data_IF_761140458774
#
_entry.id   IF_761140458774
#
_cell.length_a   1.000
_cell.length_b   1.000
_cell.length_c   1.000
_cell.angle_alpha   90.00
_cell.angle_beta   90.00
_cell.angle_gamma   90.00
#
_symmetry.space_group_name_H-M   'P 1'
#
loop_
_entity.id
_entity.type
_entity.pdbx_description
1 polymer ?
#
# COMPACT_ATOMS: atom_id res chain seq x y z
N UNK A 1 0.65 22.43 3.84
CA UNK A 1 0.82 21.13 3.78
C UNK A 1 0.24 20.79 3.12
N UNK A 2 0.26 19.62 1.21
CA UNK A 2 0.17 19.17 0.45
C UNK A 2 0.38 17.64 0.48
N UNK A 3 -0.59 16.92 0.31
CA UNK A 3 -0.34 15.47 0.62
C UNK A 3 -1.01 15.09 -0.86
N UNK A 4 -0.25 14.20 -1.13
CA UNK A 4 -0.62 13.32 -2.29
C UNK A 4 -0.72 11.74 -1.70
N UNK A 5 -2.14 11.12 -1.89
CA UNK A 5 -2.57 9.85 -1.92
C UNK A 5 -3.07 9.01 -3.12
N UNK A 6 -2.05 8.14 -3.11
CA UNK A 6 -1.70 6.83 -4.32
C UNK A 6 -2.62 5.88 -4.01
N UNK A 7 -3.72 5.84 -4.64
CA UNK A 7 -4.06 4.40 -5.17
C UNK A 7 -2.89 3.50 -5.85
N UNK A 8 -2.31 2.59 -5.02
CA UNK A 8 -1.14 1.91 -5.53
C UNK A 8 -1.67 0.97 -6.15
N UNK A 9 -3.15 -0.24 -5.96
CA UNK A 9 -3.25 -0.98 -7.22
C UNK A 9 -3.93 -0.24 -8.29
N UNK A 10 -4.34 0.71 -8.64
CA UNK A 10 -5.41 1.06 -9.57
C UNK A 10 -4.29 1.98 -10.58
N UNK A 11 -3.29 2.45 -9.68
CA UNK A 11 -2.36 3.06 -10.52
C UNK A 11 -0.95 2.02 -10.98
N UNK A 12 -0.69 0.84 -10.16
CA UNK A 12 0.32 -0.19 -10.90
C UNK A 12 -0.30 -1.10 -11.91
N UNK A 13 -1.93 -1.38 -11.88
CA UNK A 13 -2.39 -1.96 -12.69
C UNK A 13 -2.77 -0.97 -14.19
N UNK A 14 -2.77 0.10 -14.33
CA UNK A 14 -2.53 1.25 -15.62
C UNK A 14 -1.30 1.21 -15.94
N UNK A 15 -0.16 0.58 -14.90
CA UNK A 15 1.10 1.19 -15.78
C UNK A 15 1.51 -0.40 -16.38
N UNK A 16 0.75 -1.29 -16.08
CA UNK A 16 0.92 -2.64 -16.18
C UNK A 16 0.46 -2.82 -17.68
N UNK A 17 -0.62 -2.44 -17.55
CA UNK A 17 -1.37 -2.63 -19.23
C UNK A 17 -0.91 -1.33 -20.11
N UNK A 18 -0.26 -0.09 -19.71
CA UNK A 18 -0.05 1.33 -20.33
C UNK A 18 1.37 0.98 -21.04
N UNK A 19 2.49 -0.38 -21.04
CA UNK A 19 3.60 -0.45 -21.06
C UNK A 19 3.35 -1.82 -21.04
N UNK A 20 4.22 -2.05 -22.83
CA UNK A 20 4.72 -3.40 -22.83
C UNK A 20 5.01 -3.98 -22.25
N UNK A 21 5.07 -5.43 -21.89
CA UNK A 21 6.06 -6.26 -20.67
C UNK A 21 7.52 -6.27 -21.31
N UNK A 22 7.94 -5.35 -20.03
CA UNK A 22 9.58 -5.65 -20.00
C UNK A 22 10.08 -6.45 -18.43
N UNK A 23 11.41 -6.72 -18.98
CA UNK A 23 11.90 -8.14 -18.26
C UNK A 23 13.54 -7.46 -18.06
N UNK A 24 14.09 -7.47 -16.88
CA UNK A 24 15.55 -7.49 -16.88
C UNK A 24 16.36 -8.99 -17.45
N UNK A 25 17.28 -9.12 -17.61
CA UNK A 25 18.32 -9.82 -18.23
C UNK A 25 17.85 -11.46 -17.67
N UNK A 26 17.83 -11.37 -16.09
CA UNK A 26 17.23 -12.15 -15.39
C UNK A 26 15.60 -12.95 -15.01
N UNK A 27 14.55 -12.07 -16.10
CA UNK A 27 13.65 -12.68 -16.46
C UNK A 27 12.71 -12.06 -15.11
N UNK A 28 13.12 -10.94 -14.58
CA UNK A 28 12.10 -10.23 -13.41
C UNK A 28 11.31 -9.13 -14.20
N UNK A 29 10.07 -8.70 -14.26
CA UNK A 29 9.17 -8.23 -14.89
C UNK A 29 9.48 -7.14 -14.45
N UNK A 30 9.83 -5.90 -14.84
CA UNK A 30 9.43 -4.29 -14.42
C UNK A 30 8.73 -3.47 -15.12
N UNK A 31 7.41 -3.85 -16.46
CA UNK A 31 7.00 -2.68 -16.75
C UNK A 31 5.58 -2.10 -15.99
N UNK A 32 5.21 -2.77 -15.01
CA UNK A 32 4.59 -1.73 -14.24
C UNK A 32 5.34 -1.13 -13.23
N UNK A 33 6.61 -1.38 -12.92
CA UNK A 33 7.31 -0.43 -11.48
C UNK A 33 7.78 0.84 -12.35
N UNK A 34 8.17 0.84 -14.11
CA UNK A 34 8.57 1.71 -14.94
C UNK A 34 7.51 2.57 -14.81
N UNK A 35 6.39 2.32 -15.47
CA UNK A 35 4.63 2.74 -15.84
C UNK A 35 4.52 3.68 -14.33
N UNK A 36 4.47 2.92 -13.51
CA UNK A 36 3.91 3.41 -11.42
C UNK A 36 5.07 4.95 -11.53
N UNK A 37 6.19 4.85 -11.51
CA UNK A 37 7.18 5.47 -11.01
C UNK A 37 7.26 6.91 -12.16
N UNK A 38 7.50 6.31 -13.32
CA UNK A 38 6.86 7.56 -14.56
C UNK A 38 5.55 8.53 -13.74
N UNK A 39 4.64 7.63 -13.96
CA UNK A 39 3.16 8.36 -13.26
C UNK A 39 3.70 9.34 -12.12
N UNK A 40 4.17 8.49 -10.89
CA UNK A 40 4.09 9.23 -9.51
C UNK A 40 5.32 10.67 -9.38
N UNK A 41 6.17 10.40 -10.33
CA UNK A 41 7.19 11.75 -10.83
C UNK A 41 6.15 12.38 -11.05
N UNK A 42 5.57 12.76 -12.35
CA UNK A 42 4.51 13.90 -12.71
C UNK A 42 3.38 14.04 -11.36
N UNK A 43 2.82 13.34 -11.28
CA UNK A 43 1.90 13.92 -9.89
C UNK A 43 2.88 14.49 -8.78
N UNK A 44 3.93 13.92 -8.13
CA UNK A 44 4.87 14.80 -7.85
C UNK A 44 4.88 15.87 -8.04
N UNK A 45 5.51 16.52 -9.47
CA UNK A 45 5.82 17.76 -10.23
C UNK A 45 4.82 18.65 -9.94
N UNK A 46 3.59 17.76 -10.36
CA UNK A 46 2.01 18.64 -10.44
C UNK A 46 1.50 19.37 -9.34
N UNK A 47 1.84 18.48 -8.37
CA UNK A 47 1.21 19.06 -6.82
C UNK A 47 2.31 19.44 -5.88
N UNK A 48 3.36 19.47 -6.17
CA UNK A 48 4.65 19.67 -5.01
C UNK A 48 4.51 19.07 -3.58
N UNK A 49 3.70 17.99 -3.71
CA UNK A 49 3.13 17.61 -2.14
C UNK A 49 4.79 17.12 -1.17
N UNK A 50 4.42 17.79 -0.21
CA UNK A 50 5.09 17.29 1.37
C UNK A 50 4.79 16.13 2.20
N UNK A 51 3.67 15.73 1.94
CA UNK A 51 3.36 14.22 2.33
C UNK A 51 2.69 13.73 1.34
N UNK A 52 3.14 11.91 1.54
CA UNK A 52 2.72 11.16 0.70
C UNK A 52 2.57 9.84 1.65
N UNK A 53 1.48 9.26 0.72
CA UNK A 53 0.48 7.98 1.47
C UNK A 53 0.79 7.11 0.35
N UNK A 54 0.91 5.59 -0.07
CA UNK A 54 0.51 4.99 -0.61
C UNK A 54 -0.75 3.85 -0.12
N UNK A 55 -1.54 3.92 -0.83
CA UNK A 55 -2.83 2.84 0.01
C UNK A 55 -2.87 1.89 -1.01
N UNK A 56 -2.66 0.31 -0.45
CA UNK A 56 -2.88 -0.70 -1.42
C UNK A 56 -3.94 -1.21 -0.79
N UNK A 57 -4.51 -2.83 -1.56
CA UNK A 57 -5.61 -3.93 -0.88
C UNK A 57 -4.91 -4.80 -0.24
N UNK A 58 -5.11 -4.98 0.70
CA UNK A 58 -4.78 -6.79 1.71
C UNK A 58 -5.59 -7.80 0.52
N UNK A 59 -4.92 -9.08 0.47
CA UNK A 59 -5.28 -10.21 -0.55
C UNK A 59 -6.83 -10.77 0.96
N UNK A 60 -7.13 -9.93 1.54
CA UNK A 60 -8.04 -10.60 2.71
C UNK A 60 -9.73 -9.73 2.29
N UNK A 61 -11.01 -10.49 2.62
CA UNK A 61 -12.46 -10.24 2.24
C UNK A 61 -12.50 -8.51 3.55
N UNK A 62 -12.90 -7.85 2.60
CA UNK A 62 -13.94 -7.12 3.21
C UNK A 62 -14.82 -6.55 3.72
N UNK A 63 -15.32 -5.48 5.19
CA UNK A 63 -16.51 -5.32 5.00
C UNK A 63 -17.75 -5.22 4.22
N UNK A 64 -17.04 -5.23 2.99
CA UNK A 64 -18.36 -5.42 1.61
C UNK A 64 -18.57 -6.88 1.26
N UNK A 65 -17.73 -7.68 1.20
CA UNK A 65 -17.85 -9.06 1.26
C UNK A 65 -19.15 -9.72 1.77
N UNK A 66 -18.63 -9.01 3.26
CA UNK A 66 -19.04 -9.75 4.42
C UNK A 66 -20.82 -9.42 4.15
N UNK A 67 -20.96 -8.16 3.88
CA UNK A 67 -22.36 -7.59 3.59
C UNK A 67 -23.27 -8.03 2.14
N UNK A 68 -22.20 -8.30 1.25
CA UNK A 68 -22.94 -8.72 -0.25
C UNK A 68 -21.98 -10.05 -0.83
N UNK A 69 -21.87 -11.28 -0.58
CA UNK A 69 -21.08 -11.80 -1.14
C UNK A 69 -20.93 -12.39 -2.63
N UNK A 70 -21.94 -11.58 -3.55
CA UNK A 70 -21.10 -10.96 -5.08
C UNK A 70 -20.52 -9.84 -5.14
N UNK A 71 -20.06 -8.94 -3.79
CA UNK A 71 -19.44 -8.11 -4.27
C UNK A 71 -18.39 -8.11 -4.54
N UNK A 72 -17.79 -7.97 -6.39
CA UNK A 72 -16.67 -8.42 -6.29
C UNK A 72 -16.59 -9.89 -7.60
N UNK A 73 -17.88 -9.71 -6.77
CA UNK A 73 -17.53 -11.88 -7.38
C UNK A 73 -16.82 -12.25 -9.07
N UNK A 74 -16.13 -12.80 -9.49
CA UNK A 74 -15.82 -13.00 -11.01
C UNK A 74 -14.32 -12.00 -11.34
N UNK A 75 -14.43 -11.25 -10.44
CA UNK A 75 -12.60 -10.42 -10.91
C UNK A 75 -11.69 -11.04 -11.23
N UNK A 76 -11.10 -11.15 -12.50
CA UNK A 76 -10.18 -12.18 -12.61
C UNK A 76 -9.01 -11.51 -11.47
N UNK A 77 -8.33 -12.63 -11.27
CA UNK A 77 -7.32 -12.66 -10.76
C UNK A 77 -5.84 -11.96 -10.79
N UNK A 78 -4.97 -10.92 -10.30
CA UNK A 78 -3.94 -10.32 -11.02
C UNK A 78 -3.11 -11.37 -11.43
N UNK A 79 -2.64 -10.44 -12.96
CA UNK A 79 -1.72 -11.75 -13.52
C UNK A 79 -0.31 -11.74 -13.23
N UNK A 80 0.03 -13.21 -13.18
CA UNK A 80 1.70 -13.01 -12.40
C UNK A 80 2.60 -12.13 -12.44
N UNK A 81 2.84 -11.41 -13.57
CA UNK A 81 4.03 -10.46 -14.06
C UNK A 81 3.53 -9.25 -12.98
N UNK A 82 2.09 -9.13 -12.77
CA UNK A 82 2.33 -7.86 -12.31
C UNK A 82 2.61 -8.21 -10.39
N UNK A 83 1.81 -9.19 -10.30
CA UNK A 83 1.91 -9.53 -8.86
C UNK A 83 3.33 -9.60 -8.33
N UNK A 84 4.06 -10.07 -9.30
CA UNK A 84 6.18 -10.68 -9.09
C UNK A 84 6.17 -9.02 -9.01
N UNK A 85 5.76 -7.57 -9.29
CA UNK A 85 6.58 -6.60 -9.17
C UNK A 85 5.68 -5.88 -7.82
N UNK A 86 4.32 -5.88 -7.76
CA UNK A 86 3.89 -5.12 -6.56
C UNK A 86 4.56 -5.46 -5.30
N UNK A 87 5.16 -6.12 -4.63
CA UNK A 87 6.27 -5.73 -3.72
C UNK A 87 7.53 -5.34 -3.87
N UNK A 88 8.07 -5.12 -5.40
CA UNK A 88 9.15 -4.32 -5.51
C UNK A 88 8.47 -2.86 -5.55
N UNK A 89 7.28 -2.20 -5.82
CA UNK A 89 6.58 -0.71 -6.03
C UNK A 89 6.67 -0.76 -4.53
N UNK A 90 5.76 -1.61 -3.71
CA UNK A 90 6.14 -0.62 -2.57
C UNK A 90 7.30 -0.87 -1.59
N UNK A 91 8.77 -1.54 -2.14
CA UNK A 91 9.80 -1.06 -1.36
C UNK A 91 9.99 0.17 -2.00
N UNK A 92 10.30 0.33 -3.35
CA UNK A 92 10.54 1.52 -3.85
C UNK A 92 9.62 2.80 -3.39
N UNK A 93 8.40 2.48 -2.83
CA UNK A 93 7.72 3.99 -2.32
C UNK A 93 8.06 4.68 -1.07
N UNK A 94 8.91 3.34 -0.35
CA UNK A 94 9.32 3.55 1.38
C UNK A 94 10.88 3.67 0.91
N UNK A 95 11.60 3.14 -0.15
CA UNK A 95 12.65 4.16 0.06
C UNK A 95 13.00 5.62 -0.63
N UNK A 96 11.73 6.12 -1.32
CA UNK A 96 11.50 7.08 -1.57
C UNK A 96 10.77 8.36 -0.56
N UNK A 97 10.87 7.61 0.92
CA UNK A 97 10.11 8.47 2.23
C UNK A 97 8.69 8.33 1.98
N UNK A 98 7.66 7.40 1.08
CA UNK A 98 6.49 7.66 1.02
C UNK A 98 6.25 6.64 2.01
N UNK A 99 4.88 6.54 2.55
CA UNK A 99 4.55 5.64 3.74
C UNK A 99 3.27 4.81 2.89
N UNK A 100 3.71 3.50 2.84
CA UNK A 100 2.70 2.63 2.18
C UNK A 100 1.76 1.87 3.53
N UNK A 101 0.71 2.07 3.26
CA UNK A 101 -0.55 1.87 3.77
C UNK A 101 -1.44 0.87 3.31
N UNK A 102 -2.09 -0.12 4.35
CA UNK A 102 -2.81 -1.31 4.13
C UNK A 102 -3.08 -1.46 5.23
N UNK A 103 -4.57 -2.28 5.57
CA UNK A 103 -5.10 -2.35 6.40
C UNK A 103 -6.16 -3.97 6.39
N UNK A 104 -6.52 -4.23 7.10
CA UNK A 104 -7.04 -5.45 7.20
C UNK A 104 -8.60 -5.09 7.37
N UNK A 105 -9.73 -5.89 6.09
CA UNK A 105 -11.25 -5.34 6.80
C UNK A 105 -11.91 -4.08 5.41
N UNK A 106 -10.75 -3.52 4.89
CA UNK A 106 -10.97 -2.30 4.46
C UNK A 106 -10.14 -2.14 2.82
N UNK A 107 -10.33 -1.71 2.25
CA UNK A 107 -10.19 -1.34 0.35
C UNK A 107 -8.89 -0.20 0.50
N UNK A 108 -8.29 -0.02 -0.47
CA UNK A 108 -7.58 1.50 -0.60
C UNK A 108 -7.68 2.41 -1.01
N UNK A 109 -9.48 2.53 -1.29
CA UNK A 109 -10.19 3.45 -1.43
C UNK A 109 -10.85 4.27 0.08
N UNK A 110 -10.55 3.24 0.61
CA UNK A 110 -11.60 3.60 2.37
C UNK A 110 -10.45 4.04 3.39
N UNK A 111 -9.09 3.31 2.55
CA UNK A 111 -7.76 4.43 3.35
C UNK A 111 -7.64 5.80 2.80
N UNK A 112 -7.77 6.04 1.67
CA UNK A 112 -7.64 7.12 0.95
C UNK A 112 -9.09 8.53 1.22
N UNK A 113 -10.22 7.47 1.42
CA UNK A 113 -11.21 8.31 1.92
C UNK A 113 -10.99 9.11 3.00
N UNK A 114 -10.31 7.96 4.50
CA UNK A 114 -10.03 8.36 5.73
C UNK A 114 -9.22 9.28 6.01
N UNK A 115 -8.18 9.30 4.56
CA UNK A 115 -6.72 10.12 4.92
C UNK A 115 -6.93 11.43 4.19
N UNK A 116 -8.25 11.27 3.33
CA UNK A 116 -8.04 12.49 2.48
C UNK A 116 -9.31 13.44 3.33
N UNK A 117 -10.18 13.31 4.35
CA UNK A 117 -10.85 13.89 5.03
C UNK A 117 -10.08 14.31 6.51
N UNK A 118 -9.01 13.39 6.96
CA UNK A 118 -8.10 13.24 8.33
C UNK A 118 -6.96 14.87 7.38
N UNK A 119 -6.79 15.00 6.28
CA UNK A 119 -5.89 15.97 5.67
C UNK A 119 -6.88 17.60 5.86
N UNK A 120 -8.21 17.66 4.68
CA UNK A 120 -8.93 18.60 5.25
C UNK A 120 -9.32 18.89 6.56
N UNK A 121 -9.52 18.14 7.06
CA UNK A 121 -9.74 18.45 8.80
C UNK A 121 -8.38 19.38 9.65
N UNK A 122 -7.45 18.93 8.81
CA UNK A 122 -6.12 19.44 9.23
C UNK A 122 -5.94 20.88 8.56
N UNK A 123 -6.79 20.99 7.53
CA UNK A 123 -6.38 22.31 6.74
C UNK A 123 -5.36 22.12 5.83
N UNK A 124 -5.22 21.01 4.98
CA UNK A 124 -4.30 20.93 4.22
C UNK A 124 -5.37 20.77 2.96
N UNK A 125 -4.27 20.54 1.76
CA UNK A 125 -4.72 20.48 0.39
C UNK A 125 -4.17 18.92 0.03
N UNK A 126 -5.53 18.32 -0.06
CA UNK A 126 -5.41 16.95 -0.48
C UNK A 126 -5.56 16.43 -2.49
N UNK A 127 -4.55 15.86 -2.60
CA UNK A 127 -4.46 15.28 -4.45
C UNK A 127 -4.43 13.64 -3.84
N UNK A 128 -5.91 13.17 -4.49
CA UNK A 128 -5.72 11.58 -4.65
C UNK A 128 -5.48 11.39 -6.13
N UNK A 129 -4.31 10.34 -6.37
CA UNK A 129 -4.51 10.06 -7.64
C UNK A 129 -4.96 8.75 -7.84
N UNK A 130 -5.58 8.22 -8.47
CA UNK A 130 -6.17 6.96 -9.03
C UNK A 130 -6.62 6.71 -10.43
N UNK A 131 -6.62 5.61 -10.72
CA UNK A 131 -7.65 5.20 -11.98
C UNK A 131 -8.91 4.82 -11.98
N UNK A 132 -9.45 4.78 -10.60
CA UNK A 132 -11.12 4.26 -10.42
C UNK A 132 -11.96 5.53 -10.53
N UNK A 133 -13.03 6.20 -11.10
CA UNK A 133 -13.81 7.29 -10.68
C UNK A 133 -14.92 7.02 -9.99
N UNK A 134 -14.57 5.98 -8.35
CA UNK A 134 -15.42 6.05 -7.06
C UNK A 134 -14.67 6.83 -6.57
N UNK A 135 -13.86 6.95 -6.88
CA UNK A 135 -12.47 8.05 -5.49
C UNK A 135 -13.00 9.26 -5.66
N UNK A 136 -14.20 10.08 -7.05
CA UNK A 136 -14.35 11.27 -7.08
C UNK A 136 -15.77 11.82 -6.50
N UNK A 137 -16.69 10.64 -5.45
CA UNK A 137 -17.23 10.86 -3.97
C UNK A 137 -16.64 11.77 -3.29
N UNK A 138 -15.22 11.21 -3.34
CA UNK A 138 -14.34 12.01 -2.24
C UNK A 138 -13.93 13.47 -2.40
N UNK A 139 -13.85 13.82 -3.46
CA UNK A 139 -13.82 15.61 -4.05
C UNK A 139 -14.19 15.85 -3.01
N UNK A 140 -13.34 17.27 -2.50
CA UNK A 140 -14.56 18.38 -1.87
C UNK A 140 -13.69 19.84 -2.20
N UNK A 141 -13.72 20.95 -1.94
CA UNK A 141 -12.64 22.12 -1.25
C UNK A 141 -11.23 22.21 -0.95
N UNK A 142 -10.93 21.20 -0.62
CA UNK A 142 -9.53 20.67 -0.31
C UNK A 142 -9.19 19.53 -0.70
N UNK A 143 -10.22 18.24 -1.26
CA UNK A 143 -9.94 17.17 -2.01
C UNK A 143 -9.95 17.41 -3.88
N UNK A 144 -8.76 16.96 -4.21
CA UNK A 144 -8.72 17.14 -5.45
C UNK A 144 -8.57 15.62 -5.87
N UNK A 145 -9.09 14.95 -7.01
CA UNK A 145 -8.81 13.59 -7.58
C UNK A 145 -7.97 14.09 -9.06
N UNK A 146 -7.07 13.39 -8.81
CA UNK A 146 -6.06 12.94 -10.19
C UNK A 146 -6.05 12.19 -10.89
N UNK A 147 -7.22 11.99 -11.96
CA UNK A 147 -7.53 10.78 -12.37
C UNK A 147 -6.53 10.11 -13.62
N UNK A 148 -5.58 9.18 -13.08
CA UNK A 148 -5.03 9.00 -14.30
C UNK A 148 -5.44 8.23 -15.70
N UNK A 149 -5.58 8.76 -17.02
CA UNK A 149 -5.82 7.81 -17.80
C UNK A 149 -4.85 7.46 -18.85
N UNK A 150 -4.88 6.48 -19.77
CA UNK A 150 -4.01 7.04 -20.81
C UNK A 150 -5.14 6.94 -22.19
N UNK A 151 -4.68 8.23 -22.53
CA UNK A 151 -4.78 8.62 -24.08
C UNK A 151 -4.18 8.02 -25.18
N UNK A 152 -4.42 7.30 -26.23
CA UNK A 152 -3.35 7.19 -27.57
C UNK A 152 -2.58 6.29 -26.95
N UNK A 153 -2.63 5.75 -26.42
CA UNK A 153 -0.91 5.25 -25.65
C UNK A 153 0.10 6.34 -24.65
N UNK A 154 -0.41 7.36 -24.21
CA UNK A 154 0.49 7.94 -23.57
C UNK A 154 -0.16 8.58 -22.16
N UNK A 155 0.15 8.32 -21.30
CA UNK A 155 -0.42 8.66 -20.12
C UNK A 155 -0.97 9.97 -19.36
N UNK A 156 -2.26 9.93 -19.28
CA UNK A 156 -2.87 11.68 -19.04
C UNK A 156 -3.50 11.59 -17.66
N UNK A 157 -3.60 12.50 -16.81
CA UNK A 157 -4.25 12.95 -16.14
C UNK A 157 -5.17 14.06 -15.88
N UNK A 158 -6.59 13.53 -15.58
CA UNK A 158 -7.91 14.61 -15.80
C UNK A 158 -7.84 14.70 -14.38
N UNK A 159 -7.90 16.10 -14.15
CA UNK A 159 -8.14 16.83 -12.81
C UNK A 159 -9.46 16.86 -12.69
N UNK A 160 -9.73 16.39 -11.55
CA UNK A 160 -11.80 16.68 -11.00
C UNK A 160 -11.49 17.18 -9.59
N UNK A 161 -11.66 18.59 -9.43
CA UNK A 161 -12.28 19.26 -8.67
C UNK A 161 -14.09 19.40 -8.68
N UNK A 162 -14.64 20.05 -7.55
CA UNK A 162 -16.42 20.12 -7.67
C UNK A 162 -16.88 20.78 -9.18
N UNK A 163 -15.75 21.87 -9.51
CA UNK A 163 -16.44 22.24 -11.06
C UNK A 163 -16.06 21.26 -12.12
N UNK A 164 -15.42 20.24 -12.31
CA UNK A 164 -15.36 19.81 -13.33
C UNK A 164 -15.98 18.23 -12.97
N UNK A 165 -16.66 18.14 -11.88
CA UNK A 165 -17.50 17.23 -11.40
C UNK A 165 -19.00 17.41 -12.16
N UNK A 166 -19.43 18.98 -11.56
CA UNK A 166 -20.32 19.68 -12.18
C UNK A 166 -20.73 20.23 -13.48
N UNK A 167 -19.78 20.27 -14.08
CA UNK A 167 -19.26 20.33 -15.61
C UNK A 167 -20.02 18.86 -16.29
N UNK A 168 -19.45 17.60 -15.72
CA UNK A 168 -19.39 16.73 -16.41
C UNK A 168 -20.54 16.06 -16.18
N UNK A 169 -21.19 15.69 -15.14
CA UNK A 169 -22.20 14.98 -14.70
C UNK A 169 -23.14 15.82 -13.96
N UNK A 170 -23.35 16.83 -13.92
CA UNK A 170 -24.29 17.97 -13.67
C UNK A 170 -24.98 17.76 -11.95
N UNK A 171 -23.78 17.50 -11.42
CA UNK A 171 -24.33 16.88 -10.09
C UNK A 171 -23.16 16.94 -8.85
N UNK A 172 -23.44 17.16 -8.37
CA UNK A 172 -21.99 17.16 -6.41
C UNK A 172 -21.26 16.03 -6.32
N UNK A 173 -20.32 16.06 -5.98
CA UNK A 173 -19.37 14.95 -5.45
C UNK A 173 -19.90 13.61 -4.69
N UNK A 174 -20.96 14.34 -3.74
CA UNK A 174 -21.45 13.76 -2.82
C UNK A 174 -22.94 12.75 -3.74
N UNK A 175 -23.26 13.51 -4.47
CA UNK A 175 -24.24 12.75 -5.45
C UNK A 175 -23.99 11.37 -6.31
N UNK A 176 -22.36 11.23 -6.63
CA UNK A 176 -22.35 10.09 -7.17
C UNK A 176 -22.25 9.20 -6.72
N UNK A 177 -22.60 8.93 -5.10
CA UNK A 177 -23.40 7.71 -4.68
C UNK A 177 -24.12 7.50 -4.63
N UNK A 178 -25.01 8.42 -5.09
CA UNK A 178 -26.47 8.35 -5.39
C UNK A 178 -26.34 7.54 -6.41
N UNK A 179 -25.53 8.41 -7.56
CA UNK A 179 -25.69 7.59 -9.25
C UNK A 179 -25.77 6.39 -8.98
N UNK A 180 -24.50 5.91 -8.48
CA UNK A 180 -24.36 4.11 -8.36
C UNK A 180 -24.93 3.49 -7.94
N UNK A 181 -25.76 3.93 -6.52
CA UNK A 181 -26.58 3.54 -6.05
C UNK A 181 -28.32 2.63 -6.77
N UNK A 182 -27.84 4.16 -7.96
CA UNK A 182 -29.31 3.42 -8.63
C UNK A 182 -29.06 2.76 -9.85
N UNK A 183 -27.83 3.42 -10.41
CA UNK A 183 -27.36 2.61 -11.74
C UNK A 183 -26.64 1.16 -11.97
N UNK A 184 -26.61 0.89 -10.86
CA UNK A 184 -24.80 -0.65 -10.16
C UNK A 184 -24.14 0.39 -10.62
N UNK A 185 -22.72 -1.20 -10.83
CA UNK A 185 -21.58 -1.59 -11.19
C UNK A 185 -21.57 -2.36 -11.27
N UNK A 186 -21.01 -2.72 -12.91
CA UNK A 186 -21.01 -4.35 -13.31
C UNK A 186 -19.82 -4.67 -12.75
N UNK A 187 -18.74 -3.38 -12.75
CA UNK A 187 -17.18 -3.93 -12.59
C UNK A 187 -16.73 -4.84 -11.42
N UNK A 188 -18.16 -4.04 -10.02
CA UNK A 188 -17.93 -4.45 -9.04
C UNK A 188 -19.04 -5.75 -8.38
N UNK A 189 -19.70 -5.69 -9.34
CA UNK A 189 -21.70 -6.57 -8.97
C UNK A 189 -22.19 -5.49 -8.04
N UNK A 190 -22.17 -4.26 -7.93
CA UNK A 190 -23.26 -3.70 -7.60
C UNK A 190 -24.75 -3.75 -8.41
N UNK A 191 -25.60 -4.47 -7.62
CA UNK A 191 -26.47 -4.67 -8.60
C UNK A 191 -27.54 -3.07 -8.84
N UNK A 192 -27.46 -2.17 -7.77
CA UNK A 192 -28.10 -1.00 -8.47
C UNK A 192 -29.81 -1.27 -8.93
N UNK A 193 -30.53 -0.26 -9.37
CA UNK A 193 -32.12 -0.89 -9.40
C UNK A 193 -31.98 -1.69 -10.42
N UNK A 194 -32.84 -2.80 -11.45
CA UNK A 194 -32.51 -3.22 -12.27
C UNK A 194 -33.42 -2.72 -13.16
N UNK A 195 -32.46 -2.50 -14.52
CA UNK A 195 -33.65 -2.02 -15.52
C UNK A 195 -33.00 0.04 -15.80
N UNK A 196 -32.81 0.54 -14.60
CA UNK A 196 -32.15 2.12 -14.65
C UNK A 196 -30.89 1.69 -14.75
N UNK A 197 -30.43 2.71 -15.78
CA UNK A 197 -29.38 2.79 -16.28
C UNK A 197 -28.72 4.39 -16.14
N UNK A 198 -27.85 4.50 -16.55
CA UNK A 198 -27.06 6.13 -16.15
C UNK A 198 -27.90 7.15 -16.38
N UNK A 199 -28.40 7.37 -17.45
CA UNK A 199 -29.28 8.78 -17.53
C UNK A 199 -30.55 8.61 -17.28
N UNK A 200 -30.96 7.30 -16.97
CA UNK A 200 -32.59 7.84 -15.81
C UNK A 200 -31.81 7.49 -14.38
N UNK A 201 -30.44 7.24 -14.19
CA UNK A 201 -30.58 7.37 -12.88
C UNK A 201 -30.02 9.25 -12.73
N UNK A 202 -29.28 9.33 -13.60
CA UNK A 202 -28.87 11.04 -13.65
C UNK A 202 -30.56 11.92 -14.19
N UNK A 203 -31.28 11.71 -14.94
CA UNK A 203 -32.21 12.33 -14.89
C UNK A 203 -32.92 12.14 -13.03
N UNK A 204 -32.94 11.46 -12.53
CA UNK A 204 -33.71 11.26 -11.30
C UNK A 204 -32.67 12.01 -10.34
N UNK A 205 -31.44 12.07 -10.35
CA UNK A 205 -31.05 12.83 -9.28
C UNK A 205 -31.07 14.15 -10.06
N UNK A 206 -31.15 14.59 -11.28
CA UNK A 206 -31.18 15.82 -11.52
C UNK A 206 -32.66 16.79 -11.01
N UNK A 207 -33.54 15.77 -10.98
CA UNK A 207 -34.98 16.04 -10.52
C UNK A 207 -34.94 16.09 -9.17
N UNK A 208 -34.84 15.30 -8.24
CA UNK A 208 -34.94 14.81 -7.17
C UNK A 208 -33.47 15.65 -6.09
N UNK A 209 -32.67 15.38 -6.63
CA UNK A 209 -31.75 15.48 -5.61
C UNK A 209 -30.89 14.74 -4.91
N UNK A 210 -31.01 13.60 -4.59
CA UNK A 210 -30.76 12.52 -4.07
C UNK A 210 -31.60 11.09 -4.26
N UNK A 211 -30.67 10.03 -3.36
CA UNK A 211 -31.75 8.87 -3.51
C UNK A 211 -33.00 8.75 -2.64
N UNK A 212 -32.57 9.52 -1.38
CA UNK A 212 -33.94 9.51 -0.64
C UNK A 212 -34.77 11.06 -1.41
N UNK A 213 -34.42 11.47 -1.69
CA UNK A 213 -35.57 12.19 -1.87
C UNK A 213 -36.52 11.79 -3.58
N UNK A 214 -35.60 10.83 -4.22
CA UNK A 214 -36.70 10.19 -4.86
C UNK A 214 -37.25 9.17 -4.87
N UNK A 215 -36.78 8.70 -3.52
CA UNK A 215 -37.96 7.49 -2.81
C UNK A 215 -39.06 8.52 -2.26
N UNK A 216 -38.68 9.40 -1.41
CA UNK A 216 -39.83 10.20 -0.93
C UNK A 216 -40.92 10.53 -1.71
N UNK A 217 -40.82 11.03 -2.91
CA UNK A 217 -41.37 11.89 -3.66
C UNK A 217 -41.95 10.90 -4.84
N UNK A 218 -41.74 9.79 -4.70
CA UNK A 218 -41.73 8.40 -5.85
C UNK A 218 -42.92 8.85 -6.50
N UNK A 219 -44.29 8.63 -5.48
CA UNK A 219 -45.66 7.89 -5.65
C UNK A 219 -46.38 9.61 -5.72
N UNK A 220 -46.24 10.65 -5.65
CA UNK A 220 -46.86 12.25 -6.49
C UNK A 220 -45.80 12.42 -7.46
N UNK A 221 -44.75 12.05 -8.10
CA UNK A 221 -44.09 12.15 -9.37
C UNK A 221 -45.17 11.87 -10.21
N UNK A 222 -44.71 12.78 -11.99
CA UNK A 222 -44.97 12.47 -13.19
C UNK A 222 -44.43 11.43 -13.47
N UNK A 223 -43.47 10.55 -13.17
CA UNK A 223 -42.57 9.58 -13.78
C UNK A 223 -43.75 8.45 -13.82
N UNK A 224 -43.08 7.88 -15.08
CA UNK A 224 -44.48 6.94 -15.76
C UNK A 224 -43.99 5.68 -14.80
N UNK A 225 -45.25 4.91 -15.10
CA UNK A 225 -45.87 3.90 -14.05
C UNK A 225 -44.76 2.70 -13.93
N UNK A 226 -44.37 2.36 -15.38
CA UNK A 226 -43.28 1.75 -15.44
C UNK A 226 -41.59 2.03 -14.92
N UNK A 227 -41.85 3.14 -14.52
CA UNK A 227 -40.32 3.63 -13.96
C UNK A 227 -40.38 3.43 -12.09
N UNK A 228 -41.69 4.21 -11.94
CA UNK A 228 -42.12 3.64 -10.50
C UNK A 228 -42.27 1.99 -9.87
N UNK A 229 -42.64 1.59 -10.81
CA UNK A 229 -42.64 -0.34 -10.40
C UNK A 229 -41.35 -0.74 -10.25
N UNK A 230 -40.38 0.09 -10.97
CA UNK A 230 -38.58 -0.40 -10.89
C UNK A 230 -38.48 -0.27 -9.99
N UNK A 231 -38.51 1.56 -9.62
CA UNK A 231 -37.68 1.65 -8.21
C UNK A 231 -38.53 1.29 -7.16
N UNK A 232 -39.68 1.06 -6.81
CA UNK A 232 -40.80 0.61 -5.97
C UNK A 232 -39.50 -1.30 -5.38
N UNK A 233 -39.52 -1.96 -6.24
CA UNK A 233 -39.23 -3.33 -6.61
C UNK A 233 -37.51 -3.31 -6.24
N UNK A 234 -36.72 -2.25 -6.46
CA UNK A 234 -35.36 -1.95 -6.72
C UNK A 234 -34.94 -1.34 -5.42
N UNK A 235 -36.12 -0.92 -4.42
CA UNK A 235 -35.26 -0.07 -3.03
C UNK A 235 -34.60 -0.29 -2.69
N UNK A 236 -34.73 -1.91 -1.91
CA UNK A 236 -33.14 -2.45 -1.02
C UNK A 236 -32.30 -2.65 -1.61
N UNK A 237 -32.22 -2.98 -3.13
CA UNK A 237 -31.13 -3.02 -3.76
C UNK A 237 -29.90 -1.98 -3.98
N UNK A 238 -31.40 -0.62 -4.34
CA UNK A 238 -30.33 0.81 -4.49
C UNK A 238 -29.73 1.26 -2.88
N UNK A 239 -30.22 0.72 -1.91
CA UNK A 239 -30.19 1.34 -0.59
C UNK A 239 -28.49 0.18 -0.06
N UNK A 240 -28.81 -1.16 -0.62
CA UNK A 240 -27.64 -2.10 -0.55
C UNK A 240 -26.07 -1.17 -1.29
N UNK A 241 -27.19 -1.23 -2.79
CA UNK A 241 -25.97 -0.04 -3.88
C UNK A 241 -25.12 0.49 -3.10
N UNK A 242 -25.70 1.62 -2.43
CA UNK A 242 -25.26 3.15 -1.86
C UNK A 242 -24.57 2.07 -0.61
N UNK A 243 -24.72 1.66 -0.04
CA UNK A 243 -23.93 1.15 1.06
C UNK A 243 -22.17 0.58 0.90
N UNK A 244 -22.59 -0.69 -0.34
CA UNK A 244 -21.31 -1.07 -0.98
C UNK A 244 -20.59 -0.09 -1.72
N UNK A 245 -21.10 1.09 -2.17
CA UNK A 245 -20.21 1.79 -3.49
C UNK A 245 -19.73 3.02 -2.35
N UNK A 246 -20.11 3.03 -1.06
CA UNK A 246 -19.89 4.35 -0.46
C UNK A 246 -18.32 4.30 -0.25
N UNK A 247 -17.54 5.13 0.11
CA UNK A 247 -16.40 4.72 0.49
C UNK A 247 -16.12 4.93 1.76
N UNK A 248 -15.80 4.35 2.59
CA UNK A 248 -15.40 4.46 4.05
C UNK A 248 -14.47 5.46 4.43
N UNK A 249 -14.62 6.78 5.65
CA UNK A 249 -13.83 7.56 5.80
C UNK A 249 -13.50 7.48 7.08
N UNK A 250 -13.40 6.00 7.69
CA UNK A 250 -13.10 5.46 9.16
C UNK A 250 -12.20 4.43 9.39
N UNK A 251 -11.61 4.00 8.06
CA UNK A 251 -10.57 2.92 8.30
C UNK A 251 -9.18 3.44 9.54
N UNK A 252 -9.44 1.87 9.78
CA UNK A 252 -8.29 2.23 11.08
C UNK A 252 -6.96 2.35 10.99
N UNK A 253 -6.40 3.75 10.38
CA UNK A 253 -5.60 4.01 10.01
C UNK A 253 -5.14 5.20 11.12
N UNK A 254 -4.10 5.69 10.67
CA UNK A 254 -3.72 6.83 11.59
C UNK A 254 -3.89 8.27 11.00
N UNK A 255 -4.81 9.02 11.27
CA UNK A 255 -5.43 10.24 11.05
C UNK A 255 -4.24 11.52 11.30
N UNK A 256 -3.12 11.55 11.70
CA UNK A 256 -1.81 12.18 12.08
C UNK A 256 -0.85 12.53 10.62
N UNK A 257 -1.35 13.57 10.27
CA UNK A 257 -0.53 13.47 9.11
C UNK A 257 0.81 14.01 9.08
N UNK A 258 1.50 14.31 10.35
CA UNK A 258 3.12 13.58 10.83
C UNK A 258 3.64 11.99 10.22
N UNK A 259 2.55 11.31 10.25
CA UNK A 259 2.60 10.53 9.88
C UNK A 259 3.47 9.65 8.61
N UNK A 260 3.00 10.89 7.55
CA UNK A 260 2.63 10.76 6.33
C UNK A 260 4.13 11.59 5.82
N UNK A 261 4.41 12.89 6.33
CA UNK A 261 5.55 13.51 6.01
C UNK A 261 6.15 12.89 5.06
N UNK A 262 6.85 13.51 3.86
CA UNK A 262 7.68 12.35 3.28
C UNK A 262 8.89 12.43 3.97
N UNK A 263 9.86 11.28 4.20
CA UNK A 263 10.95 10.87 4.96
C UNK A 263 11.97 11.13 3.76
N UNK A 264 13.52 11.50 4.10
CA UNK A 264 14.41 11.43 3.77
C UNK A 264 14.46 10.35 2.81
N UNK A 265 15.16 10.44 1.05
CA UNK A 265 15.59 9.56 -0.03
C UNK A 265 16.48 8.56 0.53
N UNK A 266 16.22 6.97 0.64
CA UNK A 266 17.35 5.71 1.19
C UNK A 266 17.90 5.95 0.15
N UNK A 267 19.00 6.82 -0.56
CA UNK A 267 19.65 6.89 -2.29
C UNK A 267 20.69 5.49 -2.36
N UNK A 268 21.17 5.12 -1.48
CA UNK A 268 21.98 4.25 -1.42
C UNK A 268 21.27 3.01 -1.72
N UNK A 269 20.58 2.48 -0.91
CA UNK A 269 19.54 1.18 -1.20
C UNK A 269 18.52 1.19 -2.48
N UNK A 270 18.21 1.91 -2.43
CA UNK A 270 17.56 2.60 -3.86
C UNK A 270 18.07 2.54 -5.34
N UNK A 271 19.17 2.86 -4.85
CA UNK A 271 20.45 2.52 -5.95
C UNK A 271 20.41 1.40 -6.84
N UNK A 272 20.87 0.65 -5.34
CA UNK A 272 21.66 -1.40 -5.46
C UNK A 272 19.92 -1.55 -5.86
N UNK A 273 19.24 -1.26 -5.78
CA UNK A 273 17.63 -2.26 -6.08
C UNK A 273 17.51 -2.16 -7.99
N UNK A 274 17.61 -0.26 -8.01
CA UNK A 274 17.28 0.24 -9.34
C UNK A 274 18.30 -0.49 -10.14
N UNK A 275 19.73 -0.58 -10.01
CA UNK A 275 20.60 -1.12 -10.61
C UNK A 275 20.59 -2.90 -10.80
N UNK A 276 19.80 -3.75 -9.69
CA UNK A 276 20.00 -4.60 -9.64
C UNK A 276 18.47 -5.11 -11.07
N UNK A 277 17.43 -3.97 -11.26
CA UNK A 277 16.67 -4.08 -11.74
C UNK A 277 16.33 -3.62 -13.51
N UNK A 278 17.38 -3.42 -13.90
CA UNK A 278 18.12 -2.61 -15.00
C UNK A 278 17.50 -1.29 -15.10
N UNK A 279 16.95 -0.74 -14.10
CA UNK A 279 16.09 1.20 -13.75
C UNK A 279 17.04 1.68 -14.14
N UNK A 280 18.06 1.89 -14.78
CA UNK A 280 19.27 3.53 -14.93
C UNK A 280 18.76 4.52 -15.24
N UNK A 281 17.09 4.79 -16.17
CA UNK A 281 17.01 5.51 -16.30
C UNK A 281 16.17 6.05 -15.31
N UNK A 282 15.39 5.88 -14.53
CA UNK A 282 14.85 6.05 -12.91
C UNK A 282 15.93 6.94 -12.08
N UNK A 283 17.05 5.99 -12.15
CA UNK A 283 18.36 6.46 -11.91
C UNK A 283 18.84 8.53 -12.02
N UNK A 284 18.98 8.02 -13.06
CA UNK A 284 19.10 9.24 -13.95
C UNK A 284 18.44 10.23 -13.47
N UNK A 285 17.10 9.89 -13.63
CA UNK A 285 16.04 10.78 -13.48
C UNK A 285 15.64 11.14 -11.88
N UNK A 286 16.13 10.90 -11.02
CA UNK A 286 16.27 10.75 -9.89
C UNK A 286 17.66 11.67 -9.33
N UNK A 287 18.73 11.66 -9.93
CA UNK A 287 20.02 12.02 -9.45
C UNK A 287 20.39 11.29 -8.83
N UNK A 288 19.87 9.61 -8.51
CA UNK A 288 20.92 8.26 -8.18
C UNK A 288 21.87 8.22 -8.70
N UNK A 289 23.19 8.30 -7.78
CA UNK A 289 24.26 7.80 -8.96
C UNK A 289 24.60 6.22 -7.73
N UNK A 290 24.64 5.19 -8.69
CA UNK A 290 24.75 3.88 -8.17
C UNK A 290 26.43 3.79 -7.85
N UNK A 291 27.21 4.40 -7.96
CA UNK A 291 28.91 4.34 -7.21
C UNK A 291 29.07 5.66 -6.15
N UNK A 292 27.83 6.49 -5.80
CA UNK A 292 27.71 6.82 -4.67
C UNK A 292 28.03 6.33 -3.34
N UNK A 293 29.36 6.49 -2.87
CA UNK A 293 29.43 5.66 -1.52
C UNK A 293 28.15 5.86 -0.98
N UNK A 294 27.76 4.93 0.03
CA UNK A 294 26.78 4.67 0.63
C UNK A 294 26.84 5.84 1.69
N UNK A 295 26.37 7.15 1.31
CA UNK A 295 26.50 8.31 2.55
C UNK A 295 26.15 7.78 4.23
N UNK A 296 26.94 6.98 4.74
CA UNK A 296 27.02 6.39 6.11
C UNK A 296 25.93 6.98 6.53
N UNK A 297 25.17 6.29 6.59
CA UNK A 297 24.13 6.32 7.43
C UNK A 297 24.86 6.77 9.08
N UNK A 298 24.70 7.83 9.49
CA UNK A 298 25.43 7.80 10.51
C UNK A 298 25.74 6.87 11.29
N UNK A 299 27.18 6.29 11.37
CA UNK A 299 27.89 5.03 11.28
C UNK A 299 27.51 5.45 12.87
N UNK A 300 26.72 4.71 13.10
CA UNK A 300 26.61 4.10 14.92
C UNK A 300 28.24 4.11 14.77
N UNK A 301 29.44 4.74 15.11
CA UNK A 301 30.59 4.57 15.43
C UNK A 301 30.54 3.05 15.85
N UNK A 302 31.07 2.47 14.77
CA UNK A 302 31.66 0.92 15.02
C UNK A 302 32.57 1.17 16.00
N UNK A 303 32.50 1.08 17.25
CA UNK A 303 33.70 1.25 18.03
C UNK A 303 34.06 0.40 17.37
N UNK A 304 34.87 0.18 16.87
CA UNK A 304 36.15 -0.91 16.03
C UNK A 304 35.58 -2.41 16.89
N UNK A 305 34.96 -3.00 16.55
CA UNK A 305 34.01 -3.99 17.09
C UNK A 305 35.06 -5.48 17.13
N UNK A 306 36.01 -5.27 18.37
CA UNK A 306 37.52 -5.98 18.81
C UNK A 306 37.05 -7.44 18.28
N UNK A 307 38.10 -8.52 18.32
CA UNK A 307 37.57 -9.88 18.22
C UNK A 307 38.18 -10.14 19.08
N UNK A 308 37.12 -10.76 19.93
CA UNK A 308 37.31 -11.52 21.54
C UNK A 308 38.26 -12.94 21.33
N UNK A 309 39.74 -13.50 21.63
CA UNK A 309 39.88 -14.48 21.93
C UNK A 309 38.96 -15.36 23.01
N UNK A 310 38.07 -14.25 23.41
CA UNK A 310 37.27 -15.44 24.63
C UNK A 310 36.06 -15.33 24.05
N UNK A 311 35.46 -16.23 23.31
CA UNK A 311 33.99 -16.30 23.42
C UNK A 311 32.54 -16.36 24.49
N UNK A 312 33.12 -16.57 25.29
CA UNK A 312 32.84 -16.73 26.68
C UNK A 312 32.85 -15.91 27.63
N UNK A 313 33.48 -14.70 27.25
CA UNK A 313 33.48 -13.00 27.71
C UNK A 313 32.63 -12.48 26.81
N UNK A 314 32.42 -12.60 25.61
CA UNK A 314 31.48 -12.48 24.76
C UNK A 314 29.59 -12.91 24.89
N UNK A 315 29.46 -13.47 25.47
CA UNK A 315 28.29 -14.24 25.79
C UNK A 315 28.13 -13.54 27.20
N UNK A 316 28.77 -13.43 28.06
CA UNK A 316 28.74 -12.54 29.34
C UNK A 316 28.37 -11.12 28.97
N UNK A 317 28.73 -11.03 28.17
CA UNK A 317 28.89 -9.32 27.34
C UNK A 317 27.60 -8.97 26.78
N UNK A 318 27.09 -10.12 26.46
CA UNK A 318 25.59 -10.23 25.55
C UNK A 318 24.65 -10.02 26.88
N UNK A 319 24.90 -11.37 27.84
CA UNK A 319 23.64 -11.11 29.44
C UNK A 319 23.81 -9.98 30.04
N UNK A 320 24.86 -9.33 30.43
CA UNK A 320 24.92 -7.71 30.84
C UNK A 320 24.49 -6.89 30.02
N UNK A 321 24.59 -7.04 28.91
CA UNK A 321 24.14 -6.10 27.87
C UNK A 321 22.43 -5.92 27.25
N UNK A 322 21.45 -7.19 27.76
CA UNK A 322 21.11 -7.24 27.70
C UNK A 322 20.63 -7.60 26.16
N UNK A 323 21.24 -7.81 25.35
CA UNK A 323 20.93 -7.77 23.41
C UNK A 323 22.54 -8.46 23.23
N UNK A 324 22.40 -8.71 21.72
CA UNK A 324 23.21 -9.58 20.79
C UNK A 324 22.79 -9.11 19.96
N UNK A 325 23.75 -9.83 18.47
CA UNK A 325 23.70 -9.97 17.31
C UNK A 325 24.38 -11.35 17.21
N UNK A 326 23.91 -11.75 16.35
CA UNK A 326 23.81 -13.94 16.10
C UNK A 326 23.91 -13.99 14.51
N UNK A 327 24.48 -14.63 14.38
CA UNK A 327 24.74 -15.00 12.70
C UNK A 327 25.47 -16.33 12.66
N UNK A 328 24.58 -17.20 12.09
CA UNK A 328 24.72 -18.41 11.96
C UNK A 328 25.68 -18.52 10.51
N UNK A 329 26.65 -19.36 10.65
CA UNK A 329 27.27 -19.42 9.43
C UNK A 329 26.63 -21.29 9.24
N UNK A 330 26.79 -21.54 7.86
CA UNK A 330 25.88 -23.04 7.64
C UNK A 330 26.57 -23.50 6.50
N UNK A 331 27.50 -24.53 6.25
CA UNK A 331 28.19 -25.57 5.15
C UNK A 331 27.23 -26.18 4.87
N UNK A 332 26.99 -26.59 4.02
CA UNK A 332 26.54 -27.67 3.52
C UNK A 332 25.05 -28.04 3.84
N UNK A 333 24.10 -26.79 4.01
CA UNK A 333 23.03 -27.07 5.25
C UNK A 333 23.19 -27.29 6.63
N UNK A 334 24.27 -27.76 6.69
CA UNK A 334 24.59 -27.84 8.47
C UNK A 334 25.04 -26.82 9.17
N UNK A 335 24.92 -26.02 10.25
CA UNK A 335 25.06 -25.26 11.06
C UNK A 335 26.76 -25.46 11.38
N UNK A 336 27.88 -24.87 10.78
CA UNK A 336 28.94 -24.70 11.04
C UNK A 336 29.58 -24.16 12.46
N UNK A 337 28.75 -22.65 12.57
CA UNK A 337 28.92 -21.93 13.71
C UNK A 337 27.99 -20.49 13.87
N UNK A 338 28.38 -20.25 15.06
CA UNK A 338 28.12 -18.56 15.32
C UNK A 338 28.50 -17.59 15.71
N UNK A 339 28.52 -16.50 14.73
CA UNK A 339 29.49 -15.07 14.97
C UNK A 339 28.09 -14.63 16.44
N UNK A 340 29.06 -14.36 17.37
CA UNK A 340 28.25 -13.00 18.19
C UNK A 340 28.71 -11.87 18.42
N UNK A 341 27.79 -11.08 18.79
CA UNK A 341 28.33 -9.62 18.66
C UNK A 341 27.80 -9.08 19.71
N UNK A 342 28.25 -8.25 20.94
CA UNK A 342 27.92 -7.71 21.98
C UNK A 342 28.87 -6.92 22.49
N UNK A 343 28.53 -5.75 22.79
CA UNK A 343 29.11 -4.27 23.47
C UNK A 343 30.62 -4.34 23.03
N UNK A 344 30.18 -3.85 21.61
CA UNK A 344 31.55 -3.92 20.70
C UNK A 344 33.01 -4.48 20.69
N UNK A 345 32.36 -6.23 20.81
CA UNK A 345 32.72 -7.65 21.18
C UNK A 345 32.52 -8.16 20.17
N UNK A 346 33.59 -9.35 19.40
CA UNK A 346 32.77 -10.38 18.84
C UNK A 346 33.40 -11.53 18.79
N UNK A 347 33.16 -12.63 18.85
CA UNK A 347 33.66 -14.08 18.97
C UNK A 347 32.69 -14.92 18.03
N UNK A 348 33.48 -15.85 17.25
CA UNK A 348 32.73 -17.43 16.63
C UNK A 348 32.80 -18.18 17.35
N UNK A 349 32.01 -19.15 17.58
CA UNK A 349 31.61 -20.17 18.27
C UNK A 349 31.59 -21.28 17.18
N UNK A 350 32.17 -21.99 17.19
CA UNK A 350 32.38 -23.42 16.35
C UNK A 350 30.78 -24.84 16.91
N UNK A 351 30.27 -25.09 16.07
CA UNK A 351 29.21 -26.49 15.95
C UNK A 351 29.72 -27.52 16.98
N UNK A 352 31.45 -27.52 17.02
CA UNK A 352 31.65 -28.80 17.94
C UNK A 352 32.31 -28.33 19.06
N UNK A 353 31.82 -26.57 19.38
CA UNK A 353 32.59 -26.43 20.44
C UNK A 353 32.12 -26.29 22.01
N UNK A 354 32.72 -26.53 22.88
CA UNK A 354 32.01 -26.71 23.99
C UNK A 354 30.80 -25.73 24.34
N UNK A 355 31.11 -24.45 24.34
CA UNK A 355 30.28 -23.76 24.67
C UNK A 355 29.46 -23.51 23.41
N UNK A 356 29.28 -24.10 22.27
CA UNK A 356 27.97 -23.78 22.11
C UNK A 356 26.48 -24.18 22.52
N UNK A 357 26.78 -25.07 23.07
CA UNK A 357 25.65 -25.40 24.48
C UNK A 357 24.94 -24.07 25.02
N UNK A 358 25.89 -23.76 25.87
CA UNK A 358 25.65 -22.21 26.52
C UNK A 358 25.17 -21.04 25.40
N UNK A 359 25.76 -21.28 23.96
CA UNK A 359 25.37 -20.15 22.94
C UNK A 359 23.69 -20.82 22.77
N UNK A 360 23.53 -21.72 22.57
CA UNK A 360 21.98 -21.88 22.20
C UNK A 360 21.11 -21.57 23.54
N UNK A 361 21.58 -21.70 24.93
CA UNK A 361 20.71 -21.07 25.97
C UNK A 361 20.40 -20.03 25.49
N UNK A 362 21.38 -19.60 25.10
CA UNK A 362 20.87 -17.82 25.02
C UNK A 362 19.48 -17.77 24.83
N UNK A 363 19.40 -18.64 23.28
CA UNK A 363 18.18 -18.25 22.33
C UNK A 363 17.06 -18.11 23.20
N UNK A 364 17.01 -19.06 23.88
CA UNK A 364 16.06 -19.03 25.48
C UNK A 364 16.13 -17.97 26.14
N UNK A 365 16.77 -17.37 26.71
CA UNK A 365 16.89 -16.16 27.57
C UNK A 365 16.23 -14.97 26.90
N UNK A 366 14.51 -14.61 27.66
CA UNK A 366 13.61 -13.65 27.60
C UNK A 366 14.33 -12.42 28.41
N UNK A 367 15.43 -12.18 28.70
CA UNK A 367 16.17 -11.44 29.35
C UNK A 367 17.05 -10.54 28.22
N UNK A 368 17.60 -11.49 27.28
CA UNK A 368 18.32 -10.64 26.41
C UNK A 368 17.63 -10.69 24.93
N UNK A 369 17.54 -9.59 24.09
CA UNK A 369 17.37 -9.60 22.56
C UNK A 369 18.20 -9.94 21.71
N UNK A 370 17.96 -10.90 20.98
CA UNK A 370 18.75 -11.33 19.54
C UNK A 370 18.35 -11.20 18.35
N UNK A 371 19.04 -10.35 17.97
CA UNK A 371 19.33 -9.84 16.61
C UNK A 371 19.81 -10.60 15.74
N UNK A 372 18.63 -11.08 14.50
CA UNK A 372 20.06 -12.29 13.13
C UNK A 372 19.16 -12.18 12.37
N UNK A 373 19.57 -12.00 11.14
CA UNK A 373 19.87 -12.40 9.51
C UNK A 373 19.42 -13.59 9.15
N UNK A 374 18.23 -13.72 8.21
CA UNK A 374 18.17 -15.21 7.28
C UNK A 374 17.50 -16.23 8.78
N UNK A 375 16.97 -15.37 10.07
CA UNK A 375 16.78 -16.48 11.04
C UNK A 375 15.77 -17.82 10.87
N UNK A 376 15.07 -18.14 9.37
CA UNK A 376 14.32 -19.02 9.29
C UNK A 376 15.02 -20.58 9.39
N UNK A 377 16.11 -20.63 8.73
CA UNK A 377 17.17 -21.79 9.19
C UNK A 377 17.54 -22.36 10.31
N UNK A 378 18.27 -21.17 11.17
CA UNK A 378 18.33 -21.22 12.66
C UNK A 378 17.10 -21.33 13.46
N UNK A 379 15.45 -20.91 13.26
CA UNK A 379 14.14 -21.16 13.82
C UNK A 379 14.17 -22.64 14.27
N UNK A 380 14.06 -23.20 12.47
CA UNK A 380 14.40 -25.12 12.35
C UNK A 380 14.81 -25.51 12.94
N UNK A 381 16.25 -25.14 13.15
CA UNK A 381 17.82 -25.67 13.77
C UNK A 381 17.47 -25.80 15.11
N UNK A 382 17.26 -24.94 16.15
CA UNK A 382 16.79 -24.60 17.51
C UNK A 382 15.48 -25.38 18.11
N UNK A 383 14.16 -25.35 17.56
CA UNK A 383 13.01 -26.42 17.17
C UNK A 383 13.08 -27.58 17.00
N UNK A 384 14.06 -28.14 16.27
CA UNK A 384 14.20 -29.53 16.04
C UNK A 384 15.39 -30.23 17.44
N UNK A 385 15.60 -29.45 18.51
CA UNK A 385 16.70 -29.38 19.35
C UNK A 385 15.68 -29.31 20.98
N UNK A 386 14.66 -28.57 20.37
CA UNK A 386 13.99 -28.49 21.60
C UNK A 386 14.14 -26.76 22.27
N UNK A 387 14.85 -26.49 21.47
CA UNK A 387 15.19 -24.87 22.05
C UNK A 387 14.35 -23.93 21.19
N UNK A 388 13.31 -23.51 22.59
CA UNK A 388 12.45 -22.60 22.20
C UNK A 388 12.75 -20.44 21.94
N UNK A 389 12.85 -20.27 20.92
CA UNK A 389 13.95 -19.11 21.03
C UNK A 389 12.67 -17.98 21.56
N UNK A 390 12.89 -17.16 22.14
CA UNK A 390 12.51 -15.66 22.87
C UNK A 390 13.03 -14.90 22.59
N UNK A 391 12.19 -13.52 22.69
CA UNK A 391 12.68 -12.11 22.52
C UNK A 391 13.93 -11.74 21.18
N UNK A 392 13.54 -12.19 19.97
CA UNK A 392 14.10 -12.50 18.93
C UNK A 392 13.64 -11.18 17.90
N UNK A 393 14.36 -10.74 17.21
CA UNK A 393 14.35 -9.32 16.37
C UNK A 393 15.15 -9.97 14.86
N UNK A 394 14.10 -10.14 13.74
CA UNK A 394 14.43 -10.57 12.40
C UNK A 394 14.96 -9.64 11.51
#
# INVERSE_FOLDING_TARGET
>A
MRVLLLDGNSIANRAFYGIKLLSTKDGQYTNAIVGFFNILQRLRDQTGADHMAAAFDLHAPTFRHKLYDQYKAGRKPMPEELRQQMPIIKKILTLLGCTVVETEGYEADDILGTLSAATADAGGECFIATGDRDALQLVGDQVTVLLAATKMGHPETTVFDRAAIEEKYGLQPEQLIDLKALMGDTSDHIPGVPGVGEKTALDLLHRFGSLDAVYAGLEDSDLRESLKNKLRTGKDLAYLSRTLGTICREAPVSRQMEDYQLRPLQAAELGKLLTRLELFKLMDKWGIDASAPVAAETAVSAAAAQMSDSPAAVLQAARTAGACDMLPVWTDGTLSGLWIVASGVFAYVAAEDTLMADVLTLWSDEQVQKRTHDGKPLYRYLLERGIFPQNIVM
#
